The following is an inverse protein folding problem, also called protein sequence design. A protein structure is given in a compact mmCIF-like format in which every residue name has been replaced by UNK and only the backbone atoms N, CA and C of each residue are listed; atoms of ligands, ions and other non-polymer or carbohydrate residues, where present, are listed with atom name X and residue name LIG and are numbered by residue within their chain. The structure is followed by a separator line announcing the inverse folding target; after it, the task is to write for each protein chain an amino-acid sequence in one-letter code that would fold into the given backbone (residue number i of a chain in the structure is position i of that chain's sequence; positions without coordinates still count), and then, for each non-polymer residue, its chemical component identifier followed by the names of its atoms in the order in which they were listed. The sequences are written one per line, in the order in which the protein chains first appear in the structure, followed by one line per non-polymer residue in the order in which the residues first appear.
data_IF_794777027292
#
_entry.id   IF_794777027292
#
_cell.length_a   1.000
_cell.length_b   1.000
_cell.length_c   1.000
_cell.angle_alpha   90.00
_cell.angle_beta   90.00
_cell.angle_gamma   90.00
#
_symmetry.space_group_name_H-M   'P 1'
#
loop_
_entity.id
_entity.type
_entity.pdbx_description
1 polymer ?
#
# COMPACT_ATOMS: atom_id res chain seq x y z
N UNK A 1 1.41 15.38 7.86
CA UNK A 1 0.99 13.48 7.99
C UNK A 1 0.93 13.04 6.89
N UNK A 2 1.64 11.67 6.56
CA UNK A 2 1.43 11.04 5.62
C UNK A 2 -0.48 10.09 5.72
N UNK A 3 -0.61 10.19 4.70
CA UNK A 3 -1.97 9.26 4.82
C UNK A 3 -2.05 7.78 3.99
N UNK A 4 -2.39 6.91 4.31
CA UNK A 4 -2.35 5.52 3.19
C UNK A 4 -3.27 4.88 3.01
N UNK A 5 -3.70 4.39 1.89
CA UNK A 5 -4.84 3.47 1.87
C UNK A 5 -4.42 2.22 1.40
N UNK A 6 -5.47 1.03 2.76
CA UNK A 6 -5.04 -0.09 2.63
C UNK A 6 -6.04 -0.93 1.95
N UNK A 7 -5.75 -1.54 0.77
CA UNK A 7 -6.76 -2.47 -0.23
C UNK A 7 -6.69 -3.79 0.63
N UNK A 8 -7.57 -4.24 1.12
CA UNK A 8 -7.42 -6.11 0.84
C UNK A 8 -8.86 -6.40 1.32
N UNK A 9 -9.18 -7.22 0.45
CA UNK A 9 -10.44 -8.10 0.66
C UNK A 9 -11.07 -8.64 2.01
N UNK A 10 -9.86 -9.01 2.97
CA UNK A 10 -9.77 -9.52 4.28
C UNK A 10 -9.88 -8.49 5.15
N UNK A 11 -10.72 -8.56 6.05
CA UNK A 11 -11.13 -7.47 7.27
C UNK A 11 -10.04 -7.36 8.16
N UNK A 12 -9.44 -8.98 8.10
CA UNK A 12 -8.53 -9.36 9.22
C UNK A 12 -7.08 -8.43 8.56
N UNK A 13 -6.84 -9.01 7.66
CA UNK A 13 -5.46 -8.25 7.29
C UNK A 13 -5.39 -6.99 6.88
N UNK A 14 -6.73 -5.82 6.69
CA UNK A 14 -6.44 -4.74 6.50
C UNK A 14 -6.64 -3.70 7.83
N UNK A 15 -7.16 -4.68 9.32
CA UNK A 15 -6.77 -4.48 10.39
C UNK A 15 -5.37 -4.80 10.99
N UNK A 16 -4.80 -5.34 10.29
CA UNK A 16 -3.69 -5.80 10.54
C UNK A 16 -2.78 -4.91 10.17
N UNK A 17 -2.83 -4.48 8.71
CA UNK A 17 -1.76 -3.40 8.06
C UNK A 17 -2.41 -1.95 8.54
N UNK A 18 -3.37 -1.76 9.32
CA UNK A 18 -3.51 -0.71 9.61
C UNK A 18 -3.58 -0.28 10.95
N UNK A 19 -2.90 -1.17 11.92
CA UNK A 19 -2.37 -0.71 12.81
C UNK A 19 -1.25 -0.58 13.04
N UNK A 20 -0.34 -1.42 12.44
CA UNK A 20 0.83 -1.26 12.01
C UNK A 20 1.22 -0.38 11.79
N UNK A 21 0.52 0.02 10.93
CA UNK A 21 0.92 1.38 10.06
C UNK A 21 0.54 2.84 11.19
N UNK A 22 -0.92 2.90 11.21
CA UNK A 22 -0.93 3.88 12.61
C UNK A 22 -0.37 4.17 14.16
N UNK A 23 0.29 2.89 14.56
CA UNK A 23 1.07 2.64 15.20
C UNK A 23 2.23 3.47 15.28
N UNK A 24 2.86 3.42 13.73
CA UNK A 24 3.93 4.28 13.29
C UNK A 24 3.72 5.68 12.79
N UNK A 25 2.63 6.23 13.11
CA UNK A 25 1.70 7.78 13.22
C UNK A 25 1.72 8.07 12.23
N UNK A 26 1.24 7.61 11.10
CA UNK A 26 0.76 7.82 9.73
C UNK A 26 -0.90 7.50 9.74
N UNK A 27 -1.75 7.94 9.25
CA UNK A 27 -3.26 8.43 9.01
C UNK A 27 -3.69 7.21 7.80
N UNK A 28 -4.36 6.26 8.06
CA UNK A 28 -4.78 5.48 7.33
C UNK A 28 -6.34 5.33 7.05
N UNK A 29 -6.64 5.00 6.27
CA UNK A 29 -7.98 4.66 5.32
C UNK A 29 -7.77 3.18 4.93
N UNK A 30 -9.25 2.84 4.40
CA UNK A 30 -9.19 0.95 3.71
C UNK A 30 -10.00 1.17 2.59
N UNK A 31 -10.27 0.39 1.75
CA UNK A 31 -10.72 -0.74 0.62
C UNK A 31 -10.92 -1.34 0.79
N UNK A 32 -11.98 -2.06 0.17
CA UNK A 32 -12.00 -4.28 0.19
C UNK A 32 -11.83 -4.47 -1.11
N UNK A 33 -11.79 -3.58 -2.50
CA UNK A 33 -11.35 -3.91 -3.78
C UNK A 33 -10.88 -2.73 -4.54
N UNK A 34 -10.42 -3.07 -5.31
CA UNK A 34 -10.15 -1.99 -6.20
C UNK A 34 -11.01 -0.97 -7.07
N UNK A 35 -12.21 -0.79 -7.23
CA UNK A 35 -13.11 0.01 -7.70
C UNK A 35 -13.00 1.01 -6.13
N UNK A 36 -13.77 -0.02 -4.94
CA UNK A 36 -13.76 0.67 -4.00
C UNK A 36 -12.47 1.80 -3.43
N UNK A 37 -11.33 1.59 -3.91
CA UNK A 37 -10.15 2.24 -3.59
C UNK A 37 -10.51 3.08 -4.62
N UNK A 38 -10.20 2.96 -6.18
CA UNK A 38 -10.48 4.08 -7.24
C UNK A 38 -11.67 5.59 -6.74
N UNK A 39 -12.76 4.90 -6.39
CA UNK A 39 -13.55 5.70 -5.65
C UNK A 39 -13.53 6.25 -4.65
N UNK A 40 -12.66 5.98 -3.62
CA UNK A 40 -11.76 6.82 -2.73
C UNK A 40 -11.02 7.71 -2.90
N UNK A 41 -10.05 7.46 -4.16
CA UNK A 41 -9.03 8.05 -4.50
C UNK A 41 -9.59 9.55 -5.33
N UNK A 42 -10.43 9.30 -6.00
CA UNK A 42 -11.60 10.17 -6.65
C UNK A 42 -11.80 11.45 -5.93
N UNK A 43 -13.02 10.98 -4.63
CA UNK A 43 -13.27 11.89 -3.57
C UNK A 43 -12.37 12.32 -2.58
N UNK A 44 -11.19 12.46 -2.83
CA UNK A 44 -10.08 12.59 -2.25
C UNK A 44 -10.08 13.77 -2.65
N UNK A 45 -10.14 15.00 -0.81
CA UNK A 45 -9.57 16.42 -1.44
C UNK A 45 -7.82 16.41 -2.15
N UNK A 46 -8.31 17.60 -3.23
CA UNK A 46 -6.83 17.43 -4.16
C UNK A 46 -5.53 17.90 -2.87
N UNK A 47 -5.87 18.50 -1.46
CA UNK A 47 -4.57 18.65 -0.66
C UNK A 47 -4.31 17.60 0.84
N UNK A 48 -5.26 16.72 0.26
CA UNK A 48 -5.26 15.94 1.05
C UNK A 48 -5.12 14.34 0.42
N UNK A 49 -4.24 14.66 -0.57
CA UNK A 49 -4.01 12.84 -1.00
C UNK A 49 -3.28 11.70 -0.59
N UNK A 50 -3.74 10.67 -0.98
CA UNK A 50 -3.26 9.91 -0.46
C UNK A 50 -1.40 9.52 -0.91
N UNK A 51 -0.32 9.15 0.22
CA UNK A 51 0.79 9.23 0.22
C UNK A 51 1.46 7.69 -0.74
N UNK A 52 0.83 6.76 -0.10
CA UNK A 52 1.34 5.31 0.11
C UNK A 52 -0.28 4.54 -0.16
N UNK A 53 0.00 3.69 -1.33
CA UNK A 53 -1.10 2.68 -1.08
C UNK A 53 -0.77 1.08 -1.03
N UNK A 54 -1.41 0.39 -0.20
CA UNK A 54 -1.16 -0.72 0.52
C UNK A 54 -1.75 -1.98 -0.38
N UNK A 55 -1.83 -2.46 -1.16
CA UNK A 55 -2.33 -2.97 -2.30
C UNK A 55 -2.21 -4.66 -2.09
N UNK A 56 -3.60 -5.46 -1.91
CA UNK A 56 -3.04 -6.98 -2.18
C UNK A 56 -3.94 -7.21 -3.60
N UNK A 57 -3.43 -8.23 -4.02
CA UNK A 57 -3.66 -8.58 -5.22
C UNK A 57 -5.14 -9.14 -5.95
N UNK A 58 -5.08 -10.37 -5.27
CA UNK A 58 -6.67 -10.91 -5.48
C UNK A 58 -8.24 -10.31 -4.18
N UNK A 59 -8.64 -9.58 -5.13
CA UNK A 59 -9.79 -8.97 -4.73
C UNK A 59 -10.86 -9.14 -5.53
N UNK A 60 -12.45 -9.32 -5.42
CA UNK A 60 -13.04 -9.79 -6.55
C UNK A 60 -13.66 -7.98 -7.08
N UNK A 61 -14.20 -7.68 -7.89
CA UNK A 61 -14.71 -6.76 -8.58
C UNK A 61 -13.69 -5.87 -9.29
N UNK A 62 -12.37 -5.55 -8.86
CA UNK A 62 -11.68 -5.56 -9.45
C UNK A 62 -9.91 -5.51 -8.96
N UNK A 63 -9.20 -6.57 -9.34
CA UNK A 63 -7.75 -6.87 -8.58
C UNK A 63 -6.66 -5.84 -7.98
N UNK A 64 -5.67 -6.75 -7.29
CA UNK A 64 -4.36 -5.42 -7.37
C UNK A 64 -4.12 -5.06 -8.50
N UNK A 65 -3.85 -5.41 -9.34
CA UNK A 65 -2.91 -5.31 -10.75
C UNK A 65 -3.49 -4.49 -11.57
N UNK A 66 -5.04 -4.45 -11.61
CA UNK A 66 -5.83 -3.49 -12.51
C UNK A 66 -6.11 -2.09 -11.80
N UNK A 67 -6.13 -2.19 -10.55
CA UNK A 67 -6.12 -0.87 -9.44
C UNK A 67 -5.17 -0.35 -9.95
N UNK A 68 -3.78 -0.96 -9.87
CA UNK A 68 -2.81 -0.06 -10.20
C UNK A 68 -2.77 0.76 -11.49
N UNK A 69 -3.04 -0.38 -12.25
CA UNK A 69 -3.33 0.30 -14.06
C UNK A 69 -4.04 1.34 -13.82
N UNK A 70 -5.33 1.40 -13.38
CA UNK A 70 -6.12 2.12 -13.64
C UNK A 70 -5.62 3.55 -12.67
N UNK A 71 -4.79 3.53 -11.75
CA UNK A 71 -4.24 4.89 -10.91
C UNK A 71 -3.35 5.14 -11.71
N UNK A 72 -2.44 4.80 -12.40
CA UNK A 72 -1.23 5.12 -13.34
C UNK A 72 -1.84 5.70 -14.71
N UNK A 73 -3.21 5.31 -14.91
CA UNK A 73 -3.91 5.92 -16.34
C UNK A 73 -4.44 7.52 -15.42
N UNK A 74 -4.73 7.52 -14.59
CA UNK A 74 -5.87 8.71 -13.83
C UNK A 74 -4.89 9.99 -13.79
N UNK A 75 -4.69 10.90 -14.70
CA UNK A 75 -4.23 11.81 -14.74
C UNK A 75 -4.20 12.70 -13.94
N UNK A 76 -5.51 13.02 -13.28
CA UNK A 76 -5.75 13.72 -12.26
C UNK A 76 -5.64 13.32 -10.73
N UNK A 77 -4.79 11.98 -10.29
CA UNK A 77 -4.50 11.42 -9.11
C UNK A 77 -3.11 11.70 -9.34
N UNK A 78 -2.57 12.04 -7.88
CA UNK A 78 -1.40 11.95 -7.16
C UNK A 78 -0.59 10.71 -7.68
N UNK A 79 0.48 10.49 -8.30
CA UNK A 79 1.20 9.49 -8.95
C UNK A 79 1.95 8.66 -7.49
N UNK A 80 0.95 8.46 -6.01
CA UNK A 80 1.66 8.19 -5.15
C UNK A 80 2.42 6.57 -5.27
N UNK A 81 3.48 6.62 -4.49
CA UNK A 81 3.85 4.80 -4.21
C UNK A 81 2.97 3.74 -3.99
N UNK A 82 3.19 2.79 -4.85
CA UNK A 82 1.93 1.31 -4.56
C UNK A 82 3.39 0.24 -4.00
N UNK A 83 2.84 -0.29 -2.85
CA UNK A 83 3.07 -1.20 -1.84
C UNK A 83 2.48 -3.01 -2.33
N UNK A 84 2.71 -3.81 -3.57
CA UNK A 84 2.18 -4.66 -3.29
C UNK A 84 2.30 -5.46 -2.02
N UNK A 85 1.42 -6.52 -1.58
CA UNK A 85 1.76 -7.74 -0.49
C UNK A 85 0.04 -8.77 -0.56
N UNK A 86 1.49 -9.70 -1.04
CA UNK A 86 0.26 -10.69 -1.29
C UNK A 86 1.00 -12.11 -1.07
N UNK A 87 0.02 -13.11 -0.89
CA UNK A 87 0.38 -14.70 -0.90
C UNK A 87 1.38 -15.46 -1.67
N UNK A 88 1.27 -14.10 -2.97
CA UNK A 88 1.85 -14.93 -4.39
C UNK A 88 3.87 -14.30 -4.72
N UNK A 89 4.40 -15.61 -4.54
CA UNK A 89 5.85 -15.55 -4.49
C UNK A 89 6.54 -15.68 -5.82
N UNK A 90 6.18 -15.91 -7.03
CA UNK A 90 6.29 -16.30 -8.52
C UNK A 90 7.35 -15.11 -8.71
N UNK A 91 7.81 -15.08 -9.66
CA UNK A 91 8.71 -14.37 -10.13
C UNK A 91 7.87 -13.33 -11.48
N UNK A 92 7.15 -14.29 -11.62
CA UNK A 92 6.09 -13.51 -12.92
C UNK A 92 5.32 -12.91 -11.91
N UNK A 93 4.52 -12.92 -10.70
CA UNK A 93 4.00 -12.15 -9.60
C UNK A 93 4.13 -10.94 -9.55
N UNK A 94 5.76 -10.81 -9.43
CA UNK A 94 6.34 -9.68 -9.34
C UNK A 94 6.85 -8.63 -10.46
N UNK A 95 6.90 -9.28 -11.73
CA UNK A 95 7.33 -8.89 -12.90
C UNK A 95 5.58 -8.14 -13.20
N UNK A 96 4.94 -8.61 -13.09
CA UNK A 96 3.60 -8.47 -13.29
C UNK A 96 3.14 -7.04 -12.58
N UNK A 97 3.30 -7.57 -11.18
CA UNK A 97 2.67 -6.12 -10.54
C UNK A 97 4.09 -4.96 -11.07
N UNK A 98 5.35 -4.59 -10.82
CA UNK A 98 6.01 -3.66 -11.45
C UNK A 98 5.78 -3.38 -12.97
N UNK A 99 4.96 -4.34 -14.02
CA UNK A 99 4.52 -3.55 -15.04
C UNK A 99 3.27 -2.93 -15.45
N UNK A 100 2.39 -3.46 -14.16
CA UNK A 100 1.47 -2.58 -13.34
C UNK A 100 1.90 -0.93 -12.97
N UNK A 101 2.86 -0.84 -12.62
CA UNK A 101 3.18 0.08 -11.95
C UNK A 101 3.61 0.43 -10.44
N UNK A 102 3.55 -0.77 -10.07
CA UNK A 102 4.12 -0.90 -8.65
C UNK A 102 5.28 -0.83 -8.35
N UNK A 103 5.72 -0.04 -7.25
CA UNK A 103 7.12 0.63 -6.74
C UNK A 103 7.87 -0.89 -5.63
N UNK A 104 7.36 -1.92 -5.03
CA UNK A 104 7.48 -2.51 -3.90
C UNK A 104 6.93 -3.52 -4.19
N UNK A 105 7.04 -4.89 -3.78
CA UNK A 105 6.42 -6.35 -3.64
C UNK A 105 6.73 -6.82 -2.32
N UNK A 106 5.87 -7.08 -1.44
CA UNK A 106 5.87 -7.76 -0.28
C UNK A 106 5.41 -9.01 -0.24
N UNK A 107 5.63 -10.51 0.66
CA UNK A 107 5.04 -11.66 0.48
C UNK A 107 4.41 -11.80 1.57
N UNK A 108 2.68 -11.90 1.88
CA UNK A 108 2.48 -12.04 3.11
C UNK A 108 2.65 -13.75 3.77
N UNK A 109 2.71 -13.45 5.03
CA UNK A 109 2.81 -12.74 6.29
C UNK A 109 3.33 -11.66 5.93
N UNK A 110 3.46 -9.88 5.90
CA UNK A 110 4.47 -8.85 5.98
C UNK A 110 4.92 -9.10 7.32
N UNK A 111 6.37 -9.04 8.05
CA UNK A 111 6.39 -8.75 9.61
C UNK A 111 6.15 -7.19 9.50
N UNK A 112 5.80 -7.35 10.81
CA UNK A 112 5.68 -5.73 10.99
C UNK A 112 6.43 -4.56 10.78
N UNK A 113 8.15 -5.28 10.96
CA UNK A 113 9.03 -4.01 10.56
C UNK A 113 9.66 -3.86 9.40
N UNK A 114 9.45 -5.15 9.09
CA UNK A 114 9.50 -4.92 7.15
C UNK A 114 8.81 -4.05 6.67
N UNK A 115 7.07 -4.06 6.97
CA UNK A 115 5.57 -3.39 6.89
C UNK A 115 6.28 -1.49 6.82
N UNK A 116 6.78 -1.17 7.99
CA UNK A 116 6.95 -0.17 8.47
C UNK A 116 7.95 0.64 7.49
N UNK A 117 9.25 -0.38 7.75
CA UNK A 117 10.16 0.16 7.07
C UNK A 117 10.41 0.47 5.67
N UNK A 118 9.20 -0.60 5.05
CA UNK A 118 9.76 -0.31 3.71
C UNK A 118 8.48 0.92 3.35
N UNK A 119 7.50 1.02 3.86
CA UNK A 119 6.33 2.36 3.93
C UNK A 119 7.23 3.50 4.21
N UNK A 120 7.99 3.59 5.24
CA UNK A 120 8.61 4.77 5.67
C UNK A 120 9.67 5.39 4.63
N UNK A 121 10.39 4.14 3.76
CA UNK A 121 11.35 4.44 2.56
C UNK A 121 10.15 4.98 1.47
N UNK A 122 8.77 4.58 1.00
CA UNK A 122 8.38 4.61 0.03
C UNK A 122 7.54 6.27 0.22
N UNK A 123 7.52 6.12 1.67
CA UNK A 123 6.55 7.78 2.00
C UNK A 123 7.95 9.03 1.84
N UNK A 124 9.34 8.66 1.96
CA UNK A 124 10.46 9.35 2.58
C UNK A 124 10.59 10.13 3.94
N UNK A 125 9.97 9.32 4.42
CA UNK A 125 9.95 9.50 6.45
C UNK A 125 11.40 8.82 7.18
N UNK A 126 12.16 9.58 7.42
CA UNK A 126 13.72 9.05 8.16
C UNK A 126 13.43 8.30 9.00
N UNK A 127 12.48 9.29 10.35
CA UNK A 127 12.74 9.41 11.48
C UNK A 127 11.55 7.71 11.27
N UNK A 128 10.58 7.41 10.93
CA UNK A 128 9.77 6.12 11.05
C UNK A 128 10.91 4.88 10.43
N UNK A 129 11.88 5.19 9.18
CA UNK A 129 12.28 4.16 8.96
C UNK A 129 14.07 3.61 10.01
N UNK A 130 14.35 4.81 10.53
CA UNK A 130 15.59 4.58 11.24
C UNK A 130 15.13 3.79 12.80
N UNK A 131 14.05 4.00 12.97
CA UNK A 131 12.88 3.56 14.20
C UNK A 131 12.52 2.45 13.66
N UNK A 132 12.41 1.45 12.95
CA UNK A 132 12.00 0.36 12.10
C UNK A 132 13.45 -0.60 11.92
N UNK A 133 13.98 0.09 11.71
CA UNK A 133 15.70 -0.39 10.96
C UNK A 133 16.36 -1.04 12.55
N UNK A 134 16.27 0.28 13.66
CA UNK A 134 16.64 -0.01 15.24
C UNK A 134 15.90 -1.67 15.52
N UNK A 135 14.54 -1.59 15.81
CA UNK A 135 13.82 -2.89 15.82
C UNK A 135 14.15 -3.79 15.05
N UNK A 136 14.96 -3.90 13.76
CA UNK A 136 15.15 -5.33 13.20
C UNK A 136 16.34 -5.87 13.43
N UNK A 137 17.24 -4.99 14.28
CA UNK A 137 18.40 -4.96 14.79
C UNK A 137 18.64 -6.09 16.22
N UNK A 138 17.33 -5.52 16.98
CA UNK A 138 17.30 -5.93 18.26
C UNK A 138 16.62 -7.38 18.08
#
# INVERSE_FOLDING_TARGET
MSRILVIDDAATVRMYHRKILGDAGWQTDEAINGLEALEKVNNQPSDEPFDLYVVDINMPKMDGYSFVRELRRHASARQSPVMMVSTEAQSQDTSTAFDAGANCYLIKPAKPQELVLTAALLLGDPQAALKAAEGVRA
#
